data_IF_103485606133
#
_entry.id   IF_103485606133
#
_cell.length_a   1.000
_cell.length_b   1.000
_cell.length_c   1.000
_cell.angle_alpha   90.00
_cell.angle_beta   90.00
_cell.angle_gamma   90.00
#
_symmetry.space_group_name_H-M   'P 1'
#
loop_
_entity.id
_entity.type
_entity.pdbx_description
1 polymer ?
#
# COMPACT_ATOMS: atom_id res chain seq x y z
N UNK A 1 33.93 17.35 -0.87
CA UNK A 1 32.86 18.32 -1.10
C UNK A 1 32.58 19.73 -0.62
N UNK A 2 32.41 20.73 -1.38
CA UNK A 2 33.10 21.81 -1.70
C UNK A 2 32.15 22.97 -0.94
N UNK A 3 33.03 23.83 -0.46
CA UNK A 3 32.04 24.78 0.60
C UNK A 3 31.32 25.63 -0.72
N UNK A 4 31.50 25.60 -1.85
CA UNK A 4 30.75 26.18 -2.87
C UNK A 4 29.64 25.53 -2.74
N UNK A 5 29.26 24.22 -2.79
CA UNK A 5 27.67 24.21 -2.65
C UNK A 5 27.45 24.41 -1.38
N UNK A 6 27.63 24.56 -0.42
CA UNK A 6 26.49 24.72 1.06
C UNK A 6 26.69 26.35 0.97
N UNK A 7 27.48 27.14 0.31
CA UNK A 7 27.26 29.14 -0.32
C UNK A 7 25.79 28.91 -0.83
N UNK A 8 25.60 27.75 -2.16
CA UNK A 8 24.28 27.97 -2.70
C UNK A 8 23.14 27.92 -1.88
N UNK A 9 23.59 26.88 -1.28
CA UNK A 9 22.37 26.73 -0.39
C UNK A 9 22.15 27.57 0.69
N UNK A 10 23.26 27.99 1.31
CA UNK A 10 23.17 29.03 2.22
C UNK A 10 22.03 30.31 1.46
N UNK A 11 22.57 31.09 0.11
CA UNK A 11 21.80 31.79 -0.79
C UNK A 11 20.65 31.35 -0.92
N UNK A 12 20.37 30.21 -1.49
CA UNK A 12 18.89 29.59 -1.72
C UNK A 12 18.24 29.71 -0.36
N UNK A 13 18.59 29.15 0.30
CA UNK A 13 17.93 29.08 1.59
C UNK A 13 17.40 30.53 1.84
N UNK A 14 17.90 31.20 1.91
CA UNK A 14 17.80 32.69 2.13
C UNK A 14 16.89 33.42 0.56
N UNK A 15 17.07 33.30 0.11
CA UNK A 15 16.28 33.61 -1.18
C UNK A 15 14.49 33.26 -0.99
N UNK A 16 14.23 31.55 -0.93
CA UNK A 16 13.05 30.96 -0.74
C UNK A 16 12.66 31.66 0.42
N UNK A 17 13.72 31.65 1.70
CA UNK A 17 12.47 32.15 2.61
C UNK A 17 12.12 33.85 2.87
N UNK A 18 12.80 34.48 1.78
CA UNK A 18 12.23 35.94 1.77
C UNK A 18 11.49 35.56 0.55
N UNK A 19 11.26 35.04 -0.43
CA UNK A 19 10.22 34.59 -1.19
C UNK A 19 9.16 34.06 -0.66
N UNK A 20 8.70 34.15 0.67
CA UNK A 20 8.02 33.20 1.50
C UNK A 20 7.73 32.31 1.12
N UNK A 21 7.98 31.06 0.67
CA UNK A 21 8.15 29.87 -0.07
C UNK A 21 7.66 28.85 1.31
N UNK A 22 6.32 27.80 1.47
CA UNK A 22 5.82 27.00 2.59
C UNK A 22 7.31 26.08 2.73
N UNK A 23 7.81 25.70 1.53
CA UNK A 23 8.56 24.33 1.46
C UNK A 23 9.46 24.52 0.17
N UNK A 24 10.62 24.18 0.71
CA UNK A 24 11.96 24.52 -0.60
C UNK A 24 12.85 23.02 -0.39
N UNK A 25 13.42 22.80 -1.26
CA UNK A 25 14.49 21.45 -1.40
C UNK A 25 15.85 21.54 -2.03
N UNK A 26 16.83 21.35 -1.26
CA UNK A 26 18.57 21.06 -1.57
C UNK A 26 18.65 19.85 -1.92
N UNK A 27 20.51 19.81 -2.68
CA UNK A 27 20.88 18.30 -3.33
C UNK A 27 21.06 17.81 -1.83
N UNK A 28 20.90 16.49 -2.03
CA UNK A 28 20.94 15.45 -0.97
C UNK A 28 22.66 15.53 -0.41
N UNK A 29 23.48 15.44 0.70
CA UNK A 29 24.66 15.26 0.63
C UNK A 29 24.80 14.89 2.30
N UNK A 30 25.73 14.23 3.04
CA UNK A 30 25.59 14.50 4.62
C UNK A 30 25.71 15.53 5.46
N UNK A 31 26.44 16.22 4.51
CA UNK A 31 26.83 17.72 5.25
C UNK A 31 25.69 18.70 5.42
N UNK A 32 24.74 18.41 3.96
CA UNK A 32 23.62 19.46 4.10
C UNK A 32 22.14 18.71 4.85
N UNK A 33 22.28 17.38 5.28
CA UNK A 33 21.48 16.71 6.13
C UNK A 33 22.10 17.09 7.20
N UNK A 34 22.84 16.88 7.94
CA UNK A 34 23.48 17.31 9.58
C UNK A 34 23.09 18.80 9.55
N UNK A 35 23.43 19.76 8.48
CA UNK A 35 23.23 21.25 8.76
C UNK A 35 21.61 21.50 9.03
N UNK A 36 20.91 20.99 7.94
CA UNK A 36 19.36 20.51 8.12
C UNK A 36 18.80 20.33 9.52
N UNK A 37 19.28 18.93 9.70
CA UNK A 37 18.94 18.45 11.18
C UNK A 37 19.46 19.36 12.56
N UNK A 38 20.28 20.25 12.23
CA UNK A 38 20.64 21.27 13.54
C UNK A 38 19.64 22.64 13.24
N UNK A 39 19.44 22.75 12.10
CA UNK A 39 18.87 24.19 11.51
C UNK A 39 16.87 23.43 12.18
N UNK A 40 17.05 22.49 12.43
CA UNK A 40 15.72 22.22 12.16
C UNK A 40 15.80 21.79 13.86
N UNK A 41 16.09 21.53 14.53
CA UNK A 41 16.78 21.22 16.55
C UNK A 41 16.89 22.42 17.09
N UNK A 42 17.46 23.89 16.11
CA UNK A 42 17.60 25.10 16.69
C UNK A 42 15.94 25.92 16.15
N UNK A 43 14.68 24.99 15.64
CA UNK A 43 13.53 25.53 15.36
C UNK A 43 13.44 26.67 14.32
N UNK A 44 14.10 26.37 13.04
CA UNK A 44 14.48 27.40 12.12
C UNK A 44 13.72 26.62 10.83
N UNK A 45 13.70 25.34 11.24
CA UNK A 45 12.66 24.55 9.84
C UNK A 45 11.54 24.24 10.29
N UNK A 46 10.55 24.03 10.16
CA UNK A 46 9.35 23.06 10.39
C UNK A 46 9.49 21.48 10.88
N UNK A 47 10.59 20.75 9.37
CA UNK A 47 10.65 19.79 8.79
C UNK A 47 11.86 19.57 7.80
N UNK A 48 11.87 18.15 7.99
CA UNK A 48 13.20 18.02 7.05
C UNK A 48 13.16 16.39 6.70
N UNK A 49 12.94 16.63 5.46
CA UNK A 49 13.00 14.89 4.84
C UNK A 49 13.23 15.07 3.67
N UNK A 50 13.55 13.17 3.72
CA UNK A 50 14.38 12.85 2.16
C UNK A 50 13.73 12.67 1.40
N UNK A 51 14.00 13.01 0.13
CA UNK A 51 12.85 12.71 -1.15
C UNK A 51 13.54 12.83 -2.79
N UNK A 52 12.65 12.64 -3.36
CA UNK A 52 13.20 12.48 -5.19
C UNK A 52 13.30 14.13 -5.21
N UNK A 53 13.13 14.21 -6.79
CA UNK A 53 12.82 15.40 -7.53
C UNK A 53 11.37 16.12 -6.94
N UNK A 54 10.34 15.32 -6.49
CA UNK A 54 8.96 15.95 -6.16
C UNK A 54 9.53 15.99 -4.57
N UNK A 55 7.55 16.65 -3.98
CA UNK A 55 8.41 16.87 -2.21
C UNK A 55 7.23 15.55 -2.02
N UNK A 56 7.93 15.09 -0.94
CA UNK A 56 7.16 13.73 -0.78
C UNK A 56 6.22 14.23 0.58
N UNK A 57 4.65 13.35 0.05
CA UNK A 57 3.09 13.49 0.42
C UNK A 57 3.76 13.66 2.27
N UNK A 58 4.62 13.66 2.62
CA UNK A 58 4.36 14.01 4.24
C UNK A 58 5.00 15.26 4.89
N UNK A 59 5.67 16.08 3.78
CA UNK A 59 6.00 17.16 3.79
C UNK A 59 4.76 18.38 4.21
N UNK A 60 2.88 18.44 3.68
CA UNK A 60 1.63 18.34 3.69
C UNK A 60 1.69 17.92 5.17
N UNK A 61 0.88 19.51 5.62
CA UNK A 61 -0.32 18.95 7.25
C UNK A 61 -0.98 18.36 5.89
N UNK A 62 -0.98 17.00 7.11
CA UNK A 62 -2.60 15.95 6.77
C UNK A 62 -3.47 16.34 6.00
N UNK A 63 -4.15 16.51 4.84
CA UNK A 63 -5.11 16.46 4.54
C UNK A 63 -5.98 15.85 5.53
N UNK A 64 -7.46 16.02 5.94
CA UNK A 64 -8.37 15.32 6.05
C UNK A 64 -7.93 14.10 5.17
N UNK A 65 -7.78 12.79 5.98
CA UNK A 65 -7.51 10.99 5.36
C UNK A 65 -8.28 11.52 4.33
N UNK A 66 -7.52 11.85 3.26
CA UNK A 66 -8.09 11.83 1.77
C UNK A 66 -7.41 10.24 1.88
N UNK A 67 -8.66 9.89 1.91
CA UNK A 67 -9.06 8.14 1.57
C UNK A 67 -8.17 8.06 0.42
N UNK A 68 -6.86 7.36 0.54
CA UNK A 68 -5.99 7.34 -0.14
C UNK A 68 -6.51 6.91 -2.23
N UNK A 69 -7.56 7.79 -2.63
CA UNK A 69 -7.84 7.36 -3.60
C UNK A 69 -7.82 8.49 -4.69
N UNK A 70 -7.19 9.56 -4.82
CA UNK A 70 -6.09 9.90 -5.57
C UNK A 70 -4.69 9.25 -5.81
N UNK A 71 -4.12 8.02 -5.52
CA UNK A 71 -3.18 7.66 -6.34
C UNK A 71 -3.89 6.59 -6.32
N UNK A 72 -3.94 5.91 -7.77
CA UNK A 72 -4.94 5.07 -8.51
C UNK A 72 -3.80 3.68 -8.43
N UNK A 73 -2.86 3.37 -7.18
CA UNK A 73 -1.76 2.23 -7.33
C UNK A 73 -1.93 1.67 -6.31
N UNK A 74 -2.25 0.08 -6.63
CA UNK A 74 -2.51 -0.44 -5.42
C UNK A 74 -1.49 -0.75 -4.30
N UNK A 75 -1.43 -1.76 -3.33
CA UNK A 75 -0.54 -2.18 -2.46
C UNK A 75 0.33 -2.59 -2.29
N UNK A 76 0.26 -3.04 -3.83
CA UNK A 76 1.83 -4.01 -4.12
C UNK A 76 3.22 -3.15 -4.40
N UNK A 77 2.60 -1.68 -5.03
CA UNK A 77 3.61 -0.47 -5.06
C UNK A 77 4.25 -0.39 -3.80
N UNK A 78 3.59 -0.57 -2.25
CA UNK A 78 4.31 0.29 -1.03
C UNK A 78 4.77 -1.25 -0.45
N UNK A 79 4.59 -2.20 -1.03
CA UNK A 79 5.61 -2.96 -0.21
C UNK A 79 5.36 -4.16 -1.57
N UNK A 80 6.75 -4.53 -1.89
CA UNK A 80 6.41 -5.47 -2.77
C UNK A 80 6.47 -7.11 -2.53
N UNK A 81 6.68 -7.20 -1.00
CA UNK A 81 6.21 -8.73 -0.34
C UNK A 81 4.65 -8.67 0.14
N UNK A 82 3.62 -8.10 -0.10
CA UNK A 82 2.51 -7.90 0.50
C UNK A 82 1.71 -9.28 -0.31
N UNK A 83 0.73 -9.64 1.10
CA UNK A 83 -0.16 -10.53 0.34
C UNK A 83 -0.62 -10.23 -1.10
N UNK A 84 -1.28 -9.30 -1.12
CA UNK A 84 -2.06 -8.92 -2.38
C UNK A 84 -0.79 -9.20 -3.92
N UNK A 85 0.37 -9.00 -3.46
CA UNK A 85 1.49 -9.46 -4.81
C UNK A 85 1.99 -10.50 -4.58
N UNK A 86 1.36 -10.96 -3.98
CA UNK A 86 1.19 -12.69 -3.70
C UNK A 86 0.43 -13.12 -4.95
N UNK A 87 -0.63 -12.92 -4.16
CA UNK A 87 -2.05 -13.14 -4.86
C UNK A 87 -1.79 -12.79 -6.04
N UNK A 88 -1.76 -11.34 -6.91
CA UNK A 88 -1.46 -11.15 -8.24
C UNK A 88 -0.53 -11.90 -8.93
N UNK A 89 0.46 -12.49 -8.68
CA UNK A 89 1.77 -12.95 -8.67
C UNK A 89 1.40 -14.58 -9.27
N UNK A 90 0.57 -15.13 -8.39
CA UNK A 90 -0.26 -16.28 -8.85
C UNK A 90 -1.39 -16.42 -10.03
N UNK A 91 -2.15 -15.18 -9.94
CA UNK A 91 -3.25 -15.46 -10.74
C UNK A 91 -2.65 -14.81 -12.00
N UNK A 92 -2.33 -13.35 -12.45
CA UNK A 92 -1.75 -13.00 -13.38
C UNK A 92 -0.43 -13.69 -14.17
N UNK A 93 0.70 -14.02 -13.42
CA UNK A 93 1.76 -14.81 -13.86
C UNK A 93 1.94 -16.19 -13.85
N UNK A 94 0.65 -16.62 -12.96
CA UNK A 94 0.58 -18.44 -13.21
C UNK A 94 1.54 -18.61 -12.02
N UNK A 95 2.22 -18.45 -10.87
CA UNK A 95 3.17 -19.29 -9.95
C UNK A 95 2.60 -19.95 -8.79
N UNK A 96 3.47 -21.08 -8.89
CA UNK A 96 3.48 -21.73 -7.59
C UNK A 96 3.81 -21.16 -6.21
N UNK A 97 3.14 -21.80 -4.92
CA UNK A 97 3.51 -21.28 -3.88
C UNK A 97 5.33 -21.35 -3.49
N UNK A 98 5.37 -22.27 -3.87
CA UNK A 98 6.61 -22.67 -3.75
C UNK A 98 7.81 -21.61 -4.01
N UNK A 99 7.36 -21.27 -5.33
CA UNK A 99 8.13 -20.53 -6.30
C UNK A 99 7.95 -18.48 -5.39
N UNK A 100 6.81 -18.51 -5.09
CA UNK A 100 6.47 -17.81 -3.96
C UNK A 100 7.34 -17.54 -2.68
N UNK A 101 7.55 -18.82 -2.30
CA UNK A 101 8.12 -18.46 -1.09
C UNK A 101 9.98 -18.79 -1.40
N UNK A 102 10.54 -19.15 -2.39
CA UNK A 102 11.79 -18.78 -3.02
C UNK A 102 11.94 -17.68 -3.20
N UNK A 103 11.38 -16.90 -4.08
CA UNK A 103 11.52 -15.42 -3.85
C UNK A 103 11.45 -14.61 -2.93
N UNK A 104 10.98 -14.87 -1.73
CA UNK A 104 10.92 -14.66 -0.24
C UNK A 104 9.50 -13.95 0.07
N UNK A 105 8.52 -14.48 -0.05
CA UNK A 105 7.16 -13.56 0.13
C UNK A 105 7.24 -14.47 1.66
N UNK A 106 6.47 -13.80 2.82
CA UNK A 106 6.34 -14.15 3.94
C UNK A 106 4.93 -15.40 3.91
N UNK A 107 4.96 -16.16 4.46
CA UNK A 107 3.74 -17.19 4.68
C UNK A 107 2.48 -16.66 5.09
N UNK A 108 2.82 -15.64 5.88
CA UNK A 108 1.07 -14.66 6.20
C UNK A 108 0.82 -14.42 4.23
N UNK A 109 1.44 -13.74 4.06
CA UNK A 109 1.26 -13.07 2.41
C UNK A 109 1.07 -13.94 1.49
N UNK A 110 1.29 -15.43 1.37
CA UNK A 110 1.16 -16.77 0.67
C UNK A 110 -0.39 -17.17 0.72
N UNK A 111 -0.38 -17.13 2.46
CA UNK A 111 -1.53 -17.93 2.94
C UNK A 111 -2.94 -16.54 2.34
N UNK A 112 -2.54 -15.76 2.35
CA UNK A 112 -3.59 -14.79 2.07
C UNK A 112 -3.61 -15.13 0.47
N UNK A 113 -3.03 -15.41 -0.34
CA UNK A 113 -3.13 -15.34 -1.97
C UNK A 113 -3.67 -16.49 -1.74
N UNK A 114 -3.69 -17.67 -0.93
CA UNK A 114 -4.24 -18.65 -1.39
C UNK A 114 -5.70 -18.91 -1.32
N UNK A 115 -6.06 -17.70 -0.08
CA UNK A 115 -7.32 -17.49 0.29
C UNK A 115 -8.46 -17.33 -0.69
N UNK A 116 -7.48 -15.95 -1.13
CA UNK A 116 -8.65 -14.64 -1.49
C UNK A 116 -8.32 -15.31 -3.38
N UNK A 117 -7.70 -16.33 -3.67
CA UNK A 117 -7.59 -16.79 -4.99
C UNK A 117 -8.34 -17.69 -5.01
N UNK A 118 -9.58 -18.57 -3.69
CA UNK A 118 -10.68 -19.36 -3.95
C UNK A 118 -11.87 -17.71 -3.98
N UNK A 119 -12.67 -18.71 -5.42
CA UNK A 119 -14.04 -18.15 -5.54
C UNK A 119 -14.68 -18.13 -4.18
N UNK A 120 -15.59 -17.17 -3.89
CA UNK A 120 -16.70 -17.08 -3.18
C UNK A 120 -18.20 -17.59 -3.74
N UNK A 121 -18.89 -18.17 -2.99
CA UNK A 121 -20.01 -18.70 -3.13
C UNK A 121 -20.73 -17.89 -4.20
N UNK A 122 -21.04 -16.41 -3.86
CA UNK A 122 -21.70 -15.74 -5.07
C UNK A 122 -21.12 -15.61 -6.43
N UNK A 123 -19.74 -15.64 -6.30
CA UNK A 123 -18.75 -15.67 -7.85
C UNK A 123 -19.30 -16.88 -8.38
N UNK A 124 -19.15 -18.04 -7.79
CA UNK A 124 -19.35 -19.15 -8.24
C UNK A 124 -21.17 -19.47 -9.09
N UNK A 125 -21.91 -18.36 -8.42
CA UNK A 125 -23.36 -18.41 -8.75
C UNK A 125 -23.41 -17.63 -10.17
N UNK A 126 -22.77 -16.36 -9.62
CA UNK A 126 -22.25 -15.39 -11.25
C UNK A 126 -22.03 -15.92 -12.10
N UNK A 127 -21.19 -17.08 -12.12
CA UNK A 127 -20.63 -17.99 -12.83
C UNK A 127 -21.55 -19.25 -13.64
N UNK A 128 -22.64 -19.43 -13.31
CA UNK A 128 -23.82 -20.28 -13.95
C UNK A 128 -23.72 -21.83 -13.42
N UNK A 129 -22.64 -21.85 -12.07
CA UNK A 129 -22.24 -23.47 -11.74
C UNK A 129 -23.50 -24.13 -10.78
N UNK A 130 -23.98 -23.16 -10.13
CA UNK A 130 -25.91 -23.33 -9.94
C UNK A 130 -26.34 -24.57 -10.62
N UNK A 131 -26.59 -23.93 -11.80
CA UNK A 131 -27.24 -24.12 -12.99
C UNK A 131 -27.07 -25.73 -13.00
N UNK A 132 -25.54 -25.75 -13.40
CA UNK A 132 -24.71 -27.14 -13.62
C UNK A 132 -25.24 -28.05 -12.64
N UNK A 133 -25.47 -27.59 -11.16
CA UNK A 133 -25.52 -28.32 -10.11
C UNK A 133 -26.74 -28.64 -10.07
N UNK A 134 -27.69 -27.79 -10.42
CA UNK A 134 -29.46 -28.49 -10.50
C UNK A 134 -29.49 -29.18 -11.64
N UNK A 135 -29.20 -29.16 -12.68
CA UNK A 135 -28.93 -30.40 -13.99
C UNK A 135 -28.79 -31.21 -13.71
N UNK A 136 -27.61 -31.34 -12.70
CA UNK A 136 -27.00 -32.55 -12.06
C UNK A 136 -28.35 -33.11 -11.51
N UNK A 137 -28.90 -32.68 -10.37
CA UNK A 137 -29.74 -32.88 -9.33
C UNK A 137 -30.86 -33.19 -10.25
N UNK A 138 -31.40 -33.16 -11.21
CA UNK A 138 -32.77 -33.30 -12.08
C UNK A 138 -32.40 -34.95 -12.60
N UNK A 139 -31.13 -34.94 -12.87
CA UNK A 139 -31.03 -35.72 -13.89
C UNK A 139 -30.91 -36.95 -12.94
N UNK A 140 -30.36 -36.92 -11.62
CA UNK A 140 -29.95 -38.08 -10.90
C UNK A 140 -30.22 -38.33 -9.95
N UNK A 141 -30.92 -37.21 -8.71
CA UNK A 141 -31.67 -37.24 -7.71
C UNK A 141 -32.73 -38.30 -7.46
N UNK A 142 -33.84 -38.64 -8.25
CA UNK A 142 -34.47 -39.99 -8.04
C UNK A 142 -33.40 -41.26 -8.32
N UNK A 143 -32.20 -41.30 -8.84
CA UNK A 143 -31.65 -43.10 -8.56
C UNK A 143 -30.90 -43.79 -7.43
N UNK A 144 -31.49 -44.56 -7.65
CA UNK A 144 -31.18 -45.81 -5.82
C UNK A 144 -29.65 -45.13 -5.92
N UNK A 145 -28.98 -45.24 -4.51
CA UNK A 145 -27.59 -45.35 -4.45
C UNK A 145 -27.11 -46.33 -5.13
N UNK A 146 -27.12 -48.08 -5.13
CA UNK A 146 -26.65 -48.83 -5.84
C UNK A 146 -26.44 -48.40 -7.46
N UNK A 147 -27.65 -47.70 -8.17
CA UNK A 147 -26.91 -47.32 -9.38
C UNK A 147 -26.34 -45.96 -9.56
N UNK A 148 -25.90 -45.18 -9.05
CA UNK A 148 -24.85 -44.60 -8.48
C UNK A 148 -23.08 -44.85 -8.44
N UNK A 149 -23.30 -45.94 -7.61
CA UNK A 149 -22.36 -46.86 -7.31
C UNK A 149 -22.10 -47.56 -8.61
N UNK A 150 -22.48 -47.94 -9.63
CA UNK A 150 -22.35 -48.81 -10.99
C UNK A 150 -21.95 -47.51 -11.82
N UNK A 151 -22.42 -46.35 -12.13
CA UNK A 151 -22.39 -45.14 -12.70
C UNK A 151 -21.31 -44.70 -12.68
N UNK A 152 -20.22 -45.10 -11.19
CA UNK A 152 -18.68 -44.50 -11.15
C UNK A 152 -18.38 -43.16 -10.34
N UNK A 153 -19.75 -42.92 -9.88
CA UNK A 153 -19.55 -41.72 -9.19
C UNK A 153 -19.06 -41.38 -8.06
N UNK A 154 -18.03 -40.08 -7.76
CA UNK A 154 -17.54 -40.12 -6.63
C UNK A 154 -18.11 -40.06 -5.41
N UNK A 155 -17.83 -40.53 -4.27
CA UNK A 155 -17.79 -40.12 -3.02
C UNK A 155 -18.71 -38.73 -2.74
N UNK A 156 -18.23 -37.52 -3.13
CA UNK A 156 -18.45 -36.37 -3.15
C UNK A 156 -19.80 -36.05 -3.27
N UNK A 157 -19.63 -36.17 -5.09
CA UNK A 157 -21.05 -36.26 -5.91
C UNK A 157 -22.41 -37.38 -5.06
N UNK A 158 -21.99 -38.38 -4.68
CA UNK A 158 -22.84 -39.11 -3.85
C UNK A 158 -23.72 -38.66 -2.40
N UNK A 159 -22.47 -37.67 -1.50
CA UNK A 159 -23.01 -36.61 -0.36
C UNK A 159 -23.86 -35.35 -1.13
N UNK A 160 -23.05 -35.03 -1.96
CA UNK A 160 -24.42 -33.82 -2.97
C UNK A 160 -25.92 -34.19 -3.18
N UNK A 161 -25.84 -35.69 -3.10
CA UNK A 161 -27.39 -36.14 -3.73
C UNK A 161 -27.76 -36.47 -2.82
N UNK A 162 -27.57 -36.71 -1.49
CA UNK A 162 -28.07 -37.12 -0.45
C UNK A 162 -28.41 -36.20 0.60
N UNK A 163 -27.38 -34.89 0.36
CA UNK A 163 -27.56 -33.62 1.48
C UNK A 163 -28.99 -32.85 0.58
N UNK A 164 -29.53 -32.99 -0.76
CA UNK A 164 -30.61 -32.66 -0.99
C UNK A 164 -31.53 -33.54 -1.72
N UNK A 165 -33.26 -33.55 -0.69
CA UNK A 165 -33.93 -34.44 -0.87
C UNK A 165 -34.58 -33.80 -2.01
N UNK A 166 -34.14 -34.29 -3.08
CA UNK A 166 -34.58 -34.15 -4.37
C UNK A 166 -35.99 -34.92 -4.42
N UNK A 167 -36.41 -35.45 -3.76
CA UNK A 167 -38.29 -36.67 -3.54
C UNK A 167 -38.81 -35.50 -3.32
N UNK A 168 -38.40 -35.19 -1.81
CA UNK A 168 -39.67 -34.41 -1.06
C UNK A 168 -39.56 -32.89 -1.42
N UNK A 169 -38.30 -32.25 -1.95
CA UNK A 169 -38.10 -31.07 -3.00
C UNK A 169 -39.99 -30.98 -4.54
N UNK A 170 -39.47 -32.19 -5.57
CA UNK A 170 -40.02 -32.76 -6.01
C UNK A 170 -42.13 -32.52 -5.51
N UNK A 171 -42.61 -33.26 -4.14
CA UNK A 171 -43.62 -33.30 -3.86
C UNK A 171 -44.29 -32.36 -4.00
N UNK A 172 -43.22 -31.41 -2.71
CA UNK A 172 -43.66 -29.76 -2.19
C UNK A 172 -44.01 -29.01 -3.36
N UNK A 173 -43.28 -29.43 -4.55
CA UNK A 173 -43.51 -28.69 -5.87
C UNK A 173 -44.71 -29.04 -6.29
N UNK A 174 -44.62 -30.39 -6.31
CA UNK A 174 -45.98 -30.97 -7.64
C UNK A 174 -47.51 -30.88 -6.56
N UNK A 175 -47.26 -30.60 -5.26
CA UNK A 175 -48.18 -30.47 -4.70
C UNK A 175 -48.79 -28.81 -4.79
N UNK A 176 -48.20 -27.75 -4.41
CA UNK A 176 -48.06 -26.17 -4.72
C UNK A 176 -49.13 -26.03 -6.30
N UNK A 177 -48.05 -26.24 -6.86
CA UNK A 177 -48.29 -26.71 -8.75
C UNK A 177 -49.95 -27.05 -9.08
N UNK A 178 -49.98 -28.24 -8.63
CA UNK A 178 -51.72 -29.00 -8.72
C UNK A 178 -52.92 -28.03 -7.85
N UNK A 179 -52.38 -27.04 -6.83
CA UNK A 179 -52.71 -25.99 -5.94
C UNK A 179 -53.53 -25.03 -6.61
N UNK A 180 -52.47 -24.45 -7.49
CA UNK A 180 -52.17 -23.19 -8.61
C UNK A 180 -53.09 -23.24 -9.69
N UNK A 181 -52.91 -24.88 -10.32
CA UNK A 181 -53.46 -25.09 -11.56
C UNK A 181 -55.23 -25.70 -11.45
N UNK A 182 -55.31 -25.95 -10.33
CA UNK A 182 -56.92 -26.67 -9.70
C UNK A 182 -56.74 -27.78 -11.03
N UNK A 183 -55.69 -28.80 -10.86
CA UNK A 183 -55.73 -29.94 -11.65
C UNK A 183 -54.66 -31.00 -10.48
N UNK A 184 -55.06 -32.52 -10.72
CA UNK A 184 -54.70 -33.40 -9.66
C UNK A 184 -53.07 -33.70 -9.84
N UNK A 185 -52.83 -33.45 -8.74
CA UNK A 185 -51.16 -34.16 -8.77
C UNK A 185 -50.41 -35.28 -9.75
N UNK A 186 -50.76 -35.87 -10.12
CA UNK A 186 -51.05 -37.41 -11.05
C UNK A 186 -50.66 -36.71 -12.67
N UNK A 187 -52.03 -35.67 -13.37
CA UNK A 187 -51.72 -34.87 -14.22
C UNK A 187 -50.65 -34.11 -14.42
N UNK A 188 -49.79 -33.21 -13.23
CA UNK A 188 -49.31 -32.81 -13.90
C UNK A 188 -47.92 -33.43 -14.99
N UNK A 189 -47.33 -32.74 -16.04
CA UNK A 189 -46.53 -33.46 -17.12
C UNK A 189 -44.97 -32.72 -16.52
N UNK A 190 -43.75 -33.44 -16.67
CA UNK A 190 -43.05 -33.25 -16.31
C UNK A 190 -42.27 -31.74 -16.95
N UNK A 191 -42.50 -30.95 -18.30
CA UNK A 191 -42.08 -30.10 -18.50
C UNK A 191 -43.36 -29.02 -18.07
N UNK A 192 -44.25 -28.93 -17.12
CA UNK A 192 -44.54 -28.06 -16.51
C UNK A 192 -43.92 -28.36 -15.07
N UNK A 193 -43.15 -29.46 -14.49
CA UNK A 193 -42.43 -29.73 -13.26
C UNK A 193 -41.66 -28.68 -13.11
N UNK A 194 -40.46 -29.07 -14.40
CA UNK A 194 -39.05 -28.69 -14.04
C UNK A 194 -38.79 -27.09 -13.95
N UNK A 195 -39.59 -26.16 -14.63
CA UNK A 195 -38.96 -24.90 -14.36
C UNK A 195 -39.34 -24.27 -13.44
N UNK A 196 -40.28 -25.35 -11.90
CA UNK A 196 -41.03 -24.70 -10.84
C UNK A 196 -39.78 -25.53 -9.85
N UNK A 197 -39.06 -26.11 -10.07
CA UNK A 197 -37.93 -27.21 -9.76
C UNK A 197 -36.79 -26.49 -9.27
N UNK A 198 -36.34 -26.24 -10.69
CA UNK A 198 -35.42 -25.36 -10.83
C UNK A 198 -35.09 -23.78 -10.28
N UNK A 199 -37.00 -23.49 -10.42
CA UNK A 199 -36.86 -22.10 -9.40
C UNK A 199 -36.80 -22.74 -7.87
N UNK A 200 -37.55 -23.57 -7.53
CA UNK A 200 -37.32 -24.15 -5.91
C UNK A 200 -35.76 -24.53 -5.56
N UNK A 201 -35.11 -25.10 -6.29
CA UNK A 201 -33.57 -25.42 -6.58
C UNK A 201 -32.46 -24.19 -6.35
N UNK A 202 -32.94 -23.50 -7.09
CA UNK A 202 -32.43 -21.97 -7.36
C UNK A 202 -32.17 -21.32 -6.32
N UNK A 203 -33.97 -21.09 -5.05
CA UNK A 203 -34.14 -20.98 -4.49
C UNK A 203 -32.94 -21.11 -2.88
N UNK A 204 -32.96 -22.04 -2.86
CA UNK A 204 -32.75 -23.21 -1.83
C UNK A 204 -30.73 -22.77 -1.84
N UNK A 205 -30.10 -22.63 -3.14
CA UNK A 205 -28.92 -22.38 -3.31
C UNK A 205 -28.39 -23.33 -2.90
N UNK A 206 -26.58 -23.39 -2.97
CA UNK A 206 -25.94 -24.54 -3.10
C UNK A 206 -24.79 -23.97 -2.25
N UNK A 207 -24.12 -24.61 -0.92
CA UNK A 207 -23.15 -24.42 -0.26
C UNK A 207 -21.93 -24.59 -1.33
N UNK A 208 -20.71 -23.63 -1.02
CA UNK A 208 -19.69 -23.26 -2.20
C UNK A 208 -19.11 -24.22 -2.05
N UNK A 209 -18.75 -25.61 -1.02
CA UNK A 209 -18.22 -26.41 -1.56
C UNK A 209 -18.53 -27.51 -2.81
N UNK A 210 -20.38 -27.54 -2.86
CA UNK A 210 -20.80 -28.14 -4.24
C UNK A 210 -20.60 -27.69 -5.19
N UNK A 211 -20.78 -25.78 -5.28
CA UNK A 211 -20.29 -25.29 -6.19
C UNK A 211 -19.10 -25.00 -6.77
N UNK A 212 -18.05 -25.87 -6.05
CA UNK A 212 -16.52 -25.76 -6.06
C UNK A 212 -16.26 -27.00 -6.79
N UNK A 213 -17.31 -27.73 -6.20
CA UNK A 213 -17.20 -29.41 -7.36
C UNK A 213 -17.36 -29.34 -8.28
N UNK A 214 -18.40 -28.58 -8.86
CA UNK A 214 -19.19 -28.41 -10.08
C UNK A 214 -17.96 -27.85 -11.21
N UNK A 215 -18.03 -26.53 -10.08
CA UNK A 215 -16.88 -25.74 -10.99
C UNK A 215 -15.32 -26.48 -11.60
N UNK A 216 -15.14 -27.03 -10.33
CA UNK A 216 -13.92 -28.29 -10.94
C UNK A 216 -12.29 -27.75 -10.91
N UNK A 217 -11.24 -28.05 -10.13
CA UNK A 217 -10.31 -27.66 -9.84
C UNK A 217 -9.54 -26.31 -10.14
N UNK A 218 -10.25 -25.70 -11.39
CA UNK A 218 -9.38 -25.13 -12.30
C UNK A 218 -10.01 -24.02 -12.28
N UNK A 219 -11.58 -24.31 -12.17
CA UNK A 219 -12.66 -22.75 -12.21
C UNK A 219 -13.28 -22.14 -11.22
N UNK A 220 -12.66 -23.26 -9.82
CA UNK A 220 -13.03 -22.58 -8.50
C UNK A 220 -12.08 -21.62 -8.38
N UNK A 221 -11.12 -21.56 -9.01
CA UNK A 221 -10.08 -20.48 -9.18
C UNK A 221 -10.20 -18.87 -9.47
N UNK A 222 -9.89 -18.03 -8.42
CA UNK A 222 -10.33 -16.53 -9.34
C UNK A 222 -9.12 -16.35 -10.49
N UNK A 223 -9.78 -16.22 -11.51
CA UNK A 223 -8.99 -15.28 -12.86
C UNK A 223 -8.93 -13.83 -12.38
N UNK A 224 -7.76 -13.28 -13.93
CA UNK A 224 -8.11 -11.96 -13.81
C UNK A 224 -8.79 -11.06 -13.65
N UNK A 225 -10.22 -11.59 -14.72
CA UNK A 225 -11.70 -10.75 -15.01
C UNK A 225 -12.12 -11.02 -13.83
N UNK A 226 -12.01 -12.32 -12.55
CA UNK A 226 -12.88 -12.14 -11.72
C UNK A 226 -12.18 -11.12 -10.54
N UNK A 227 -11.16 -10.88 -10.52
CA UNK A 227 -10.59 -10.36 -9.77
C UNK A 227 -10.61 -8.30 -10.41
N UNK A 228 -11.12 -7.94 -11.28
CA UNK A 228 -11.30 -6.93 -11.81
C UNK A 228 -12.25 -6.72 -12.13
N UNK A 229 -13.53 -7.47 -11.52
CA UNK A 229 -14.78 -7.54 -11.89
C UNK A 229 -15.48 -7.47 -10.16
N UNK A 230 -14.55 -8.11 -9.22
CA UNK A 230 -15.22 -8.27 -7.82
C UNK A 230 -14.45 -7.42 -6.79
N UNK A 231 -13.38 -7.52 -7.30
CA UNK A 231 -12.01 -6.57 -6.17
C UNK A 231 -11.84 -7.84 -5.31
N UNK A 232 -10.99 -7.17 -4.33
CA UNK A 232 -10.99 -8.28 -3.44
C UNK A 232 -11.50 -7.59 -1.79
N UNK A 233 -11.55 -8.49 -0.68
CA UNK A 233 -11.44 -7.77 0.41
C UNK A 233 -10.11 -8.09 1.22
N UNK A 234 -10.30 -6.95 1.91
CA UNK A 234 -9.44 -6.56 2.58
C UNK A 234 -9.50 -6.37 4.18
N UNK A 235 -8.66 -6.34 5.27
CA UNK A 235 -8.72 -6.80 6.74
C UNK A 235 -7.97 -5.68 7.00
N UNK A 236 -8.78 -4.10 7.34
CA UNK A 236 -8.19 -3.18 7.30
C UNK A 236 -8.74 -2.86 9.32
N UNK A 237 -8.04 -2.88 9.71
CA UNK A 237 -8.16 -1.80 11.69
C UNK A 237 -9.02 -3.22 12.12
N UNK A 238 -8.81 -4.09 11.77
CA UNK A 238 -9.63 -5.73 12.16
C UNK A 238 -11.37 -5.64 11.70
N UNK A 239 -11.59 -4.68 10.72
CA UNK A 239 -12.96 -4.93 9.71
C UNK A 239 -12.63 -5.50 8.70
N UNK A 240 -13.18 -6.04 8.20
CA UNK A 240 -13.39 -6.18 6.41
C UNK A 240 -13.99 -5.80 5.41
N UNK A 241 -13.47 -4.51 4.71
CA UNK A 241 -13.74 -3.93 3.59
C UNK A 241 -13.52 -4.59 2.37
N UNK A 242 -14.72 -5.48 2.08
CA UNK A 242 -15.47 -5.92 0.66
C UNK A 242 -15.34 -4.47 -0.59
N UNK A 243 -15.01 -5.59 -1.60
CA UNK A 243 -14.84 -4.84 -3.10
C UNK A 243 -13.77 -4.14 -3.54
N UNK A 244 -12.73 -4.37 -2.93
CA UNK A 244 -11.71 -3.12 -3.20
C UNK A 244 -10.79 -3.43 -4.61
N UNK A 245 -10.55 -2.11 -5.41
CA UNK A 245 -10.31 -2.58 -6.37
C UNK A 245 -8.39 -3.32 -6.83
N UNK A 246 -8.65 -4.12 -7.89
CA UNK A 246 -7.48 -4.78 -7.89
C UNK A 246 -6.50 -4.59 -9.02
N UNK A 247 -6.02 -3.50 -9.29
CA UNK A 247 -5.41 -3.54 -10.95
C UNK A 247 -4.03 -2.85 -10.23
N UNK A 248 -2.69 -3.97 -11.07
CA UNK A 248 -1.47 -3.13 -11.30
C UNK A 248 -1.59 -2.08 -11.74
N UNK A 249 -0.22 -1.29 -11.48
CA UNK A 249 0.10 -0.49 -12.47
C UNK A 249 1.18 -1.22 -13.41
N UNK A 250 0.74 -0.26 -14.70
CA UNK A 250 2.17 -0.83 -15.71
C UNK A 250 3.59 -1.20 -14.90
N UNK A 251 4.48 -1.93 -15.73
CA UNK A 251 5.87 -1.92 -15.54
C UNK A 251 6.67 -0.57 -15.77
N UNK A 252 5.83 0.07 -16.51
CA UNK A 252 6.45 1.59 -16.99
C UNK A 252 6.18 2.51 -15.49
N UNK A 253 5.24 2.21 -15.34
CA UNK A 253 4.79 3.29 -13.95
C UNK A 253 5.45 2.83 -12.51
N UNK A 254 6.22 1.74 -12.47
CA UNK A 254 6.42 1.42 -11.28
C UNK A 254 7.75 2.37 -11.26
N UNK A 255 8.07 2.73 -9.57
CA UNK A 255 9.56 2.85 -9.16
C UNK A 255 10.74 2.02 -8.88
N UNK A 256 11.15 1.60 -10.03
CA UNK A 256 12.08 0.40 -9.60
C UNK A 256 13.11 0.66 -9.07
N UNK A 257 13.60 2.13 -8.88
CA UNK A 257 14.86 2.66 -8.22
C UNK A 257 14.23 3.66 -6.91
N UNK A 258 13.13 3.62 -6.84
CA UNK A 258 12.63 3.89 -5.12
C UNK A 258 13.01 5.32 -5.47
N UNK A 259 13.03 6.15 -6.45
CA UNK A 259 13.37 7.05 -6.27
C UNK A 259 12.14 8.36 -5.79
N UNK A 260 11.53 8.23 -5.47
CA UNK A 260 9.97 9.10 -4.84
C UNK A 260 9.75 8.16 -3.48
N UNK A 261 10.84 7.28 -3.00
CA UNK A 261 10.50 6.26 -1.71
C UNK A 261 11.33 7.42 -0.62
N UNK A 262 10.78 7.90 0.39
CA UNK A 262 11.37 8.85 1.61
C UNK A 262 12.50 8.27 2.62
N UNK A 263 12.81 6.84 2.38
CA UNK A 263 14.03 6.51 3.36
C UNK A 263 14.95 5.83 2.82
N UNK A 264 14.70 5.19 1.26
CA UNK A 264 15.89 4.28 0.99
C UNK A 264 17.01 5.17 -0.20
N UNK A 265 18.38 5.44 0.25
CA UNK A 265 19.01 5.87 -0.80
C UNK A 265 19.80 4.87 -1.50
N UNK A 266 19.55 4.98 -2.66
CA UNK A 266 20.14 3.09 -4.12
C UNK A 266 21.34 4.22 -4.07
N UNK A 267 22.03 3.54 -5.36
CA UNK A 267 23.09 3.58 -5.75
C UNK A 267 22.78 4.03 -7.26
N UNK A 268 21.31 4.08 -7.47
CA UNK A 268 20.27 4.54 -9.00
C UNK A 268 20.04 5.90 -8.28
N UNK A 269 19.20 6.09 -7.16
CA UNK A 269 18.45 7.28 -6.68
C UNK A 269 19.64 8.64 -6.07
N UNK A 270 20.70 7.89 -5.41
CA UNK A 270 21.69 9.19 -4.86
C UNK A 270 22.11 10.42 -5.54
N UNK A 271 22.01 10.35 -6.56
CA UNK A 271 22.24 11.51 -7.26
C UNK A 271 20.88 12.61 -7.54
N UNK A 272 19.48 12.09 -7.81
CA UNK A 272 18.36 12.64 -7.76
C UNK A 272 17.65 12.88 -6.20
N UNK A 273 18.09 12.40 -5.37
CA UNK A 273 17.83 12.86 -4.11
C UNK A 273 18.12 14.49 -3.50
N UNK A 274 17.04 14.46 -3.24
CA UNK A 274 16.80 15.84 -2.22
C UNK A 274 16.53 15.82 -0.99
N UNK A 275 17.12 16.82 0.03
CA UNK A 275 16.44 17.56 1.01
C UNK A 275 15.10 18.27 1.00
N UNK A 276 13.81 17.77 1.52
CA UNK A 276 12.66 18.52 1.74
C UNK A 276 12.88 19.11 2.53
N UNK A 277 13.02 20.64 3.07
CA UNK A 277 13.05 21.47 3.89
C UNK A 277 11.61 22.13 4.04
N UNK A 278 10.79 22.22 5.42
CA UNK A 278 9.66 23.18 5.97
C UNK A 278 10.38 24.32 6.13
N UNK A 279 9.76 25.83 5.31
CA UNK A 279 10.22 26.96 5.95
C UNK A 279 9.23 27.70 7.24
N UNK A 280 10.04 28.20 8.16
CA UNK A 280 8.78 28.70 8.90
C UNK A 280 8.73 30.27 8.97
N UNK A 281 7.51 30.81 9.41
CA UNK A 281 6.78 32.52 9.17
C UNK A 281 5.77 32.52 10.76
N UNK A 282 6.78 33.88 10.75
CA UNK A 282 5.81 34.25 12.07
C UNK A 282 5.34 35.91 11.91
N UNK A 283 4.53 36.10 12.13
CA UNK A 283 3.72 37.19 11.91
C UNK A 283 4.46 37.85 10.75
N UNK A 284 4.31 37.05 9.31
CA UNK A 284 4.47 37.54 8.16
C UNK A 284 5.82 37.60 7.89
N UNK A 285 6.60 36.94 8.76
CA UNK A 285 8.60 37.35 8.87
C UNK A 285 8.68 36.10 8.61
N UNK A 286 9.78 35.93 7.98
CA UNK A 286 10.62 34.78 7.83
C UNK A 286 11.45 34.42 8.94
N UNK A 287 11.25 33.32 10.03
CA UNK A 287 12.43 32.72 10.99
C UNK A 287 13.56 32.75 10.51
N UNK A 288 13.75 32.05 9.50
CA UNK A 288 15.18 31.90 9.11
C UNK A 288 15.08 33.17 7.78
N UNK A 289 15.85 34.73 8.76
CA UNK A 289 15.98 35.85 7.71
C UNK A 289 17.21 35.53 6.60
N UNK A 290 18.36 34.88 7.66
CA UNK A 290 19.53 35.21 6.85
C UNK A 290 19.95 34.39 7.02
N UNK A 291 21.11 33.63 6.13
CA UNK A 291 22.05 32.40 6.04
C UNK A 291 23.42 32.90 5.80
N UNK A 292 23.85 33.24 6.07
CA UNK A 292 25.70 33.02 5.58
C UNK A 292 26.46 32.58 6.13
N UNK A 293 27.85 32.03 4.84
CA UNK A 293 28.43 31.24 5.28
C UNK A 293 30.06 32.20 6.23
N UNK A 294 30.82 31.77 6.85
CA UNK A 294 31.74 32.35 7.69
C UNK A 294 33.29 31.90 6.86
N UNK A 295 33.26 30.42 7.01
CA UNK A 295 34.40 30.05 6.03
C UNK A 295 34.20 29.65 4.55
N UNK A 296 34.52 30.82 3.64
CA UNK A 296 34.86 30.02 2.57
C UNK A 296 35.66 29.33 2.04
N UNK A 297 35.22 28.77 0.42
CA UNK A 297 36.75 27.90 -0.24
C UNK A 297 37.55 28.45 -0.40
N UNK A 298 37.94 30.07 -0.48
CA UNK A 298 39.07 30.54 -0.55
C UNK A 298 39.88 30.79 0.41
N UNK A 299 38.32 31.06 1.81
CA UNK A 299 39.47 31.43 3.23
C UNK A 299 38.37 30.61 4.32
N UNK A 300 39.76 29.57 4.71
CA UNK A 300 38.63 28.59 5.76
C UNK A 300 39.28 29.50 7.22
N UNK A 301 38.62 29.41 8.44
CA UNK A 301 38.57 29.32 9.82
C UNK A 301 38.53 28.57 10.52
N UNK A 302 39.58 27.64 11.21
CA UNK A 302 39.64 26.83 11.98
C UNK A 302 39.61 27.79 13.51
N UNK A 303 38.78 27.43 14.70
CA UNK A 303 38.85 28.04 15.73
C UNK A 303 38.96 27.31 17.30
N UNK A 304 39.98 27.61 17.79
CA UNK A 304 39.83 26.54 18.94
C UNK A 304 38.73 26.62 19.94
N UNK A 305 38.64 25.87 20.79
CA UNK A 305 37.38 26.34 21.98
C UNK A 305 37.57 27.55 22.50
N UNK A 306 38.63 28.31 22.93
CA UNK A 306 38.84 29.45 23.55
C UNK A 306 38.34 30.61 22.79
N UNK A 307 39.15 30.46 21.45
CA UNK A 307 38.15 31.30 20.89
C UNK A 307 36.82 31.34 20.65
N UNK A 308 36.45 30.10 19.96
CA UNK A 308 34.72 29.81 19.52
C UNK A 308 34.65 30.32 21.11
N UNK A 309 34.68 30.23 21.98
CA UNK A 309 34.00 30.35 23.49
C UNK A 309 34.02 32.22 23.02
N UNK A 310 34.85 33.07 22.86
CA UNK A 310 34.57 34.62 22.47
C UNK A 310 33.69 34.61 21.72
N UNK A 311 33.68 34.00 20.74
CA UNK A 311 32.47 34.43 19.36
C UNK A 311 31.20 33.89 20.05
N UNK A 312 30.96 32.75 21.14
CA UNK A 312 29.75 32.54 21.37
C UNK A 312 29.34 33.88 22.45
N UNK A 313 30.23 34.63 23.14
CA UNK A 313 30.07 35.66 23.84
C UNK A 313 29.68 36.90 23.41
N UNK A 314 29.79 37.05 21.53
CA UNK A 314 29.91 38.07 21.77
C UNK A 314 30.92 38.85 20.91
N UNK A 315 32.47 38.40 21.35
CA UNK A 315 33.29 38.72 20.72
C UNK A 315 33.98 38.11 19.57
N UNK A 316 34.81 39.20 19.30
CA UNK A 316 35.44 38.44 17.92
C UNK A 316 37.03 37.10 17.63
N UNK A 317 36.46 35.97 17.14
CA UNK A 317 37.17 35.24 17.18
C UNK A 317 38.47 35.39 15.97
N UNK A 318 39.64 34.53 15.88
CA UNK A 318 40.08 34.43 14.84
C UNK A 318 41.21 35.66 14.28
N UNK A 319 41.62 36.07 15.35
CA UNK A 319 42.19 37.70 15.66
C UNK A 319 41.42 38.69 14.99
N UNK A 320 40.40 38.67 14.76
CA UNK A 320 39.30 40.06 14.82
C UNK A 320 38.52 39.03 13.30
N UNK A 321 38.66 38.63 12.65
CA UNK A 321 38.09 37.83 11.40
C UNK A 321 36.53 37.07 11.35
N UNK A 322 36.39 36.57 12.72
CA UNK A 322 35.24 36.12 13.28
C UNK A 322 34.19 36.88 13.70
N UNK A 323 33.28 37.00 13.17
CA UNK A 323 32.50 38.24 14.51
C UNK A 323 31.71 37.57 15.13
N UNK A 324 31.55 37.65 16.39
CA UNK A 324 30.83 37.17 17.47
C UNK A 324 29.37 37.03 17.09
N UNK A 325 28.35 36.18 17.92
CA UNK A 325 27.43 35.73 17.98
C UNK A 325 26.60 37.29 18.95
N UNK A 326 26.13 38.19 18.17
CA UNK A 326 25.99 39.68 18.54
C UNK A 326 24.03 39.93 18.75
N UNK A 327 23.46 39.01 18.15
CA UNK A 327 21.76 39.27 18.28
C UNK A 327 21.33 37.95 18.78
N UNK A 328 20.17 38.17 19.67
CA UNK A 328 19.80 37.07 19.90
C UNK A 328 18.68 36.58 18.89
N UNK A 329 19.02 35.36 19.35
CA UNK A 329 18.71 34.14 18.31
C UNK A 329 19.39 33.73 17.34
N UNK A 330 20.93 34.26 16.91
CA UNK A 330 21.86 34.16 16.21
C UNK A 330 22.60 32.71 16.47
N UNK A 331 22.67 31.64 15.85
CA UNK A 331 22.96 30.38 15.60
C UNK A 331 24.29 30.70 14.72
N UNK A 332 25.13 29.45 14.99
CA UNK A 332 26.71 29.21 14.55
C UNK A 332 27.14 28.06 14.08
N UNK A 333 26.91 27.46 13.07
CA UNK A 333 27.00 26.00 12.71
C UNK A 333 28.68 25.66 12.63
N UNK A 334 29.21 24.51 13.43
CA UNK A 334 30.12 24.33 13.24
C UNK A 334 30.93 23.08 12.69
N UNK A 335 31.69 22.89 12.04
CA UNK A 335 32.01 21.29 11.66
C UNK A 335 33.14 20.81 12.63
N UNK A 336 32.98 19.82 13.07
CA UNK A 336 33.66 19.04 14.12
C UNK A 336 34.18 17.42 13.47
N UNK A 337 35.06 16.66 14.48
CA UNK A 337 35.10 15.87 14.11
C UNK A 337 33.72 14.64 14.02
N UNK A 338 32.94 15.37 15.05
CA UNK A 338 31.76 14.65 15.95
C UNK A 338 30.52 15.31 14.67
N UNK A 339 30.80 15.91 13.74
CA UNK A 339 30.22 16.49 12.98
C UNK A 339 29.36 17.93 12.64
N UNK A 340 28.37 18.09 12.55
CA UNK A 340 28.01 19.72 12.53
C UNK A 340 27.23 19.85 13.44
N UNK A 341 27.46 20.91 14.73
CA UNK A 341 27.13 20.93 15.98
C UNK A 341 26.96 22.48 16.08
N UNK A 342 26.19 23.02 17.07
CA UNK A 342 26.17 24.70 17.38
C UNK A 342 27.44 25.13 17.77
N UNK A 343 27.66 26.11 18.12
CA UNK A 343 29.16 26.87 18.48
C UNK A 343 28.88 26.63 20.12
N UNK A 344 27.43 26.84 20.54
CA UNK A 344 27.57 26.75 22.51
C UNK A 344 27.71 25.55 22.84
N UNK A 345 26.94 24.22 22.18
CA UNK A 345 26.78 23.28 22.36
C UNK A 345 28.73 22.36 22.02
N UNK A 346 29.47 22.89 20.70
CA UNK A 346 30.78 22.90 21.19
C UNK A 346 31.39 23.42 22.56
N UNK A 347 31.25 24.34 22.79
CA UNK A 347 32.05 24.94 23.39
C UNK A 347 31.86 24.18 24.81
N UNK A 348 30.96 23.71 25.21
CA UNK A 348 30.07 23.10 26.31
C UNK A 348 30.83 21.95 26.36
N UNK A 349 30.85 20.88 25.14
CA UNK A 349 31.67 19.83 25.13
C UNK A 349 33.38 19.65 24.75
N UNK A 350 33.70 20.90 24.77
CA UNK A 350 35.47 20.61 24.59
C UNK A 350 35.70 20.59 23.11
#
# INVERSE_FOLDING_TARGET
MSLVNLSHVCSHLQNASLARLGLTSIPYTKLHLSLALLLHKQGFLSQVKLGGSSPPASCFPAPLADNHRITGAPHRDRDPRAGEAALHDMVYRRKTEEHLREEGFSEEAVEFALEHRQLGKEQLEQDGWDTRAIDFLLKHGQKPHDQLEEEGFDTAARSILHDHDVPSAISTVRSQLANELEIDENAISKEQLEPRLRAHLRREGFPRETLAYFAGPTARLATPRHLERDGIALTAMGLTVPSQPFTTLPPASRDPDALESESTVTRANRASRRLWLGLKYWDGNPVLSKARMVSKPTKRYWLDAWDLGKVVRGGSGAKGEVRGLGRVGEVMAVSTDRGVMEARECVERR
#
